data_IF_080335835282
#
_entry.id   IF_080335835282
#
_cell.length_a   1.000
_cell.length_b   1.000
_cell.length_c   1.000
_cell.angle_alpha   90.00
_cell.angle_beta   90.00
_cell.angle_gamma   90.00
#
_symmetry.space_group_name_H-M   'P 1'
#
loop_
_entity.id
_entity.type
_entity.pdbx_description
1 polymer ?
#
# COMPACT_ATOMS: atom_id res chain seq x y z
N UNK A 1 -0.77 -8.74 -17.29
CA UNK A 1 -0.88 -7.81 -19.04
C UNK A 1 -0.56 -6.61 -19.28
N UNK A 2 -0.93 -5.71 -18.35
CA UNK A 2 -0.77 -4.19 -18.20
C UNK A 2 0.76 -4.29 -18.23
N UNK A 3 1.63 -4.56 -17.13
CA UNK A 3 2.90 -4.51 -16.80
C UNK A 3 4.12 -4.94 -17.88
N UNK A 4 3.32 -6.09 -18.37
CA UNK A 4 4.01 -6.88 -19.80
C UNK A 4 4.71 -5.98 -20.58
N UNK A 5 3.33 -5.78 -21.53
CA UNK A 5 3.05 -4.32 -22.44
C UNK A 5 4.42 -2.83 -22.46
N UNK A 6 4.10 -3.05 -21.00
CA UNK A 6 4.93 -1.56 -20.68
C UNK A 6 6.50 -1.68 -20.72
N UNK A 7 7.35 -3.25 -20.17
CA UNK A 7 8.64 -3.21 -20.44
C UNK A 7 9.08 -3.22 -22.10
N UNK A 8 7.99 -3.30 -23.09
CA UNK A 8 8.20 -3.86 -24.04
C UNK A 8 8.63 -2.35 -24.88
N UNK A 9 8.22 -1.24 -24.25
CA UNK A 9 8.48 0.15 -25.34
C UNK A 9 9.41 0.71 -25.38
N UNK A 10 10.25 0.16 -24.59
CA UNK A 10 11.92 1.12 -24.94
C UNK A 10 11.78 2.32 -23.81
N UNK A 11 11.26 2.42 -23.35
CA UNK A 11 11.10 4.05 -22.35
C UNK A 11 11.75 3.75 -21.40
N UNK A 12 12.31 4.48 -21.00
CA UNK A 12 13.39 4.46 -19.19
C UNK A 12 11.71 4.38 -17.87
N UNK A 13 10.96 4.76 -18.22
CA UNK A 13 9.74 5.04 -17.16
C UNK A 13 8.10 4.16 -17.68
N UNK A 14 7.41 3.53 -16.83
CA UNK A 14 6.40 3.10 -17.41
C UNK A 14 5.63 4.51 -17.86
N UNK A 15 4.86 4.17 -19.47
CA UNK A 15 4.44 5.19 -19.89
C UNK A 15 2.50 4.65 -20.79
N UNK A 16 1.79 4.09 -19.61
CA UNK A 16 0.94 3.87 -19.68
C UNK A 16 -0.30 4.58 -18.81
N UNK A 17 -0.87 5.06 -19.12
CA UNK A 17 -1.77 5.75 -17.75
C UNK A 17 -2.70 4.32 -17.45
N UNK A 18 -2.74 4.52 -16.05
CA UNK A 18 -2.85 5.91 -15.14
C UNK A 18 -1.06 6.18 -14.66
N UNK A 19 -0.55 5.48 -15.26
CA UNK A 19 1.06 5.27 -14.76
C UNK A 19 2.15 6.14 -15.06
N UNK A 20 1.41 6.99 -16.17
CA UNK A 20 2.58 7.92 -16.66
C UNK A 20 3.24 8.99 -15.40
N UNK A 21 4.35 9.47 -16.01
CA UNK A 21 4.91 10.72 -14.86
C UNK A 21 3.85 11.95 -14.82
N UNK A 22 2.93 12.32 -15.57
CA UNK A 22 1.91 13.27 -15.57
C UNK A 22 1.24 12.95 -14.44
N UNK A 23 0.42 11.68 -14.65
CA UNK A 23 -0.43 11.58 -13.92
C UNK A 23 0.02 10.95 -12.32
N UNK A 24 0.83 10.20 -12.24
CA UNK A 24 1.37 9.99 -11.25
C UNK A 24 2.33 11.14 -10.20
N UNK A 25 2.35 12.57 -10.58
CA UNK A 25 2.30 13.62 -10.11
C UNK A 25 0.96 14.23 -9.40
N UNK A 26 0.08 13.61 -9.86
CA UNK A 26 -1.62 14.17 -9.43
C UNK A 26 -1.87 13.38 -7.50
N UNK A 27 -1.33 12.52 -6.95
CA UNK A 27 -1.24 12.48 -6.13
C UNK A 27 -1.21 13.43 -4.97
N UNK A 28 0.30 14.11 -4.94
CA UNK A 28 0.02 14.85 -4.22
C UNK A 28 -1.01 16.10 -4.24
N UNK A 29 -1.04 16.73 -5.55
CA UNK A 29 -2.40 17.23 -5.75
C UNK A 29 -3.55 17.22 -4.64
N UNK A 30 -3.95 15.82 -5.03
CA UNK A 30 -5.60 15.52 -4.33
C UNK A 30 -5.03 15.03 -2.65
N UNK A 31 -3.37 14.83 -2.43
CA UNK A 31 -3.48 15.01 -1.14
C UNK A 31 -4.01 16.07 0.18
N UNK A 32 -3.03 17.33 -1.12
CA UNK A 32 -3.07 19.13 -0.42
C UNK A 32 -4.69 19.13 -0.23
N UNK A 33 -5.63 19.09 -1.70
CA UNK A 33 -6.68 19.06 -1.17
C UNK A 33 -7.30 18.65 -0.25
N UNK A 34 -7.35 17.29 -0.45
CA UNK A 34 -7.97 16.31 0.88
C UNK A 34 -7.84 16.60 2.24
N UNK A 35 -6.56 16.97 2.13
CA UNK A 35 -5.90 17.51 3.75
C UNK A 35 -6.16 18.60 4.22
N UNK A 36 -6.60 19.65 3.52
CA UNK A 36 -6.57 21.38 3.69
C UNK A 36 -7.90 21.36 3.59
N UNK A 37 -8.67 21.03 2.55
CA UNK A 37 -9.94 21.16 2.35
C UNK A 37 -10.85 20.16 1.60
N UNK A 38 -11.18 19.05 2.51
CA UNK A 38 -11.51 18.13 2.25
C UNK A 38 -12.91 17.96 1.57
N UNK A 39 -14.24 18.78 2.15
CA UNK A 39 -15.50 19.26 1.68
C UNK A 39 -15.34 20.12 0.70
N UNK A 40 -14.21 20.64 -0.31
CA UNK A 40 -14.37 21.24 -1.38
C UNK A 40 -14.91 20.60 -2.80
N UNK A 41 -15.33 20.90 -3.09
CA UNK A 41 -16.33 19.74 -4.76
C UNK A 41 -15.09 19.87 -6.59
N UNK A 42 -13.97 21.33 -6.54
CA UNK A 42 -13.92 21.62 -7.67
C UNK A 42 -12.37 21.27 -8.09
N UNK A 43 -11.46 19.99 -7.13
CA UNK A 43 -10.54 19.75 -7.51
C UNK A 43 -10.09 19.23 -8.92
N UNK A 44 -10.98 17.94 -9.30
CA UNK A 44 -11.08 17.25 -10.59
C UNK A 44 -11.43 17.87 -11.75
N UNK A 45 -12.45 18.80 -11.29
CA UNK A 45 -12.37 19.88 -12.44
C UNK A 45 -11.39 20.81 -12.79
N UNK A 46 -10.79 21.35 -11.97
CA UNK A 46 -9.82 22.00 -12.02
C UNK A 46 -8.29 21.35 -12.98
N UNK A 47 -8.46 19.98 -12.45
CA UNK A 47 -7.28 19.20 -12.94
C UNK A 47 -7.01 19.60 -14.59
N UNK A 48 -5.92 19.61 -15.71
CA UNK A 48 -5.57 19.81 -17.35
C UNK A 48 -6.37 18.88 -17.95
N UNK A 49 -6.78 18.90 -19.14
CA UNK A 49 -7.16 18.10 -20.22
C UNK A 49 -6.73 17.79 -20.94
N UNK A 50 -5.01 17.10 -20.03
CA UNK A 50 -4.48 16.13 -20.75
C UNK A 50 -4.91 14.95 -21.85
N UNK A 51 -4.02 14.21 -22.72
CA UNK A 51 -5.12 13.11 -23.20
C UNK A 51 -4.22 12.33 -22.07
N UNK A 52 -3.52 12.11 -21.01
CA UNK A 52 -2.49 11.01 -20.17
C UNK A 52 -3.67 11.23 -19.00
N UNK A 53 -4.11 12.66 -18.31
CA UNK A 53 -5.20 12.69 -17.65
C UNK A 53 -6.46 12.05 -17.82
N UNK A 54 -6.68 12.75 -18.69
CA UNK A 54 -8.44 12.17 -19.49
C UNK A 54 -8.12 10.51 -19.68
N UNK A 55 -7.42 9.86 -19.91
CA UNK A 55 -7.13 8.62 -19.93
C UNK A 55 -7.19 7.75 -18.74
N UNK A 56 -6.15 8.48 -17.94
CA UNK A 56 -6.11 7.80 -16.76
C UNK A 56 -7.61 7.63 -15.39
N UNK A 57 -8.02 9.16 -15.87
CA UNK A 57 -9.59 9.58 -15.26
C UNK A 57 -10.92 8.24 -16.17
N UNK A 58 -10.82 8.31 -17.33
CA UNK A 58 -11.42 6.56 -17.75
C UNK A 58 -11.05 5.67 -17.54
N UNK A 59 -9.52 5.50 -17.14
CA UNK A 59 -9.50 3.91 -16.36
C UNK A 59 -9.69 3.84 -15.18
N UNK A 60 -9.33 5.02 -14.17
CA UNK A 60 -10.00 4.70 -13.19
C UNK A 60 -11.54 4.82 -12.46
N UNK A 61 -12.24 5.58 -13.47
CA UNK A 61 -13.70 6.54 -13.24
C UNK A 61 -14.47 5.41 -14.54
N UNK A 62 -14.66 4.49 -15.10
CA UNK A 62 -15.56 3.95 -15.71
C UNK A 62 -16.15 2.65 -15.01
N UNK A 63 -17.36 2.81 -15.06
CA UNK A 63 -18.07 1.59 -14.70
C UNK A 63 -18.15 0.23 -15.44
N UNK A 64 -17.84 0.85 -16.96
CA UNK A 64 -18.06 -0.39 -17.65
C UNK A 64 -17.04 0.32 -18.96
N UNK A 65 -17.01 -1.19 -20.06
CA UNK A 65 -16.18 -0.72 -21.28
C UNK A 65 -16.87 0.29 -22.22
N UNK A 66 -18.01 0.06 -22.12
CA UNK A 66 -18.66 1.68 -23.16
C UNK A 66 -18.61 2.95 -22.28
N UNK A 67 -18.35 2.91 -20.80
CA UNK A 67 -18.39 4.03 -20.29
C UNK A 67 -16.90 4.62 -20.35
N UNK A 68 -15.77 3.50 -20.71
CA UNK A 68 -14.29 3.58 -21.01
C UNK A 68 -14.30 4.01 -22.07
N UNK A 69 -14.62 3.71 -23.03
CA UNK A 69 -15.01 3.81 -24.72
C UNK A 69 -15.22 4.81 -25.21
N UNK A 70 -16.28 5.67 -24.46
CA UNK A 70 -17.08 6.95 -25.08
C UNK A 70 -16.29 8.02 -24.06
N UNK A 71 -16.17 7.52 -22.54
CA UNK A 71 -15.69 8.42 -21.92
C UNK A 71 -16.97 9.34 -21.13
N UNK A 72 -17.94 8.92 -20.89
CA UNK A 72 -19.36 9.00 -20.77
C UNK A 72 -20.01 8.22 -19.82
N UNK A 73 -20.51 8.29 -18.66
CA UNK A 73 -20.40 9.77 -18.39
C UNK A 73 -18.85 9.69 -17.84
N UNK A 74 -18.21 10.94 -17.59
CA UNK A 74 -17.26 11.35 -17.13
C UNK A 74 -17.09 11.57 -15.51
N UNK A 75 -15.95 11.65 -14.89
CA UNK A 75 -15.96 12.00 -13.41
C UNK A 75 -15.83 13.39 -12.86
N UNK A 76 -15.80 14.23 -13.71
CA UNK A 76 -15.55 15.69 -13.84
C UNK A 76 -17.48 16.03 -13.82
N UNK A 77 -18.57 14.95 -14.16
CA UNK A 77 -19.78 15.46 -14.46
C UNK A 77 -20.42 15.61 -12.98
N UNK A 78 -19.62 14.60 -11.77
CA UNK A 78 -20.57 14.51 -10.56
C UNK A 78 -19.48 15.39 -9.88
N UNK A 79 -20.67 15.18 -8.80
CA UNK A 79 -19.90 16.67 -7.64
C UNK A 79 -19.30 15.96 -6.63
N UNK A 80 -17.97 15.63 -6.57
CA UNK A 80 -17.38 14.97 -5.67
C UNK A 80 -16.49 15.64 -4.93
N UNK A 81 -16.29 15.56 -3.17
CA UNK A 81 -15.38 16.17 -2.36
C UNK A 81 -14.00 15.73 -2.53
N UNK A 82 -13.27 16.57 -2.59
CA UNK A 82 -11.52 16.56 -2.30
C UNK A 82 -11.12 15.13 -2.03
N UNK A 83 -11.69 14.65 -0.63
CA UNK A 83 -11.56 13.76 -0.20
C UNK A 83 -11.69 12.71 -0.42
N UNK A 84 -13.33 12.67 -1.25
CA UNK A 84 -13.69 11.45 -2.51
C UNK A 84 -12.56 11.59 -3.39
N UNK A 85 -12.57 12.55 -4.26
CA UNK A 85 -11.37 12.55 -5.38
C UNK A 85 -10.06 12.03 -4.69
N UNK A 86 -9.30 12.17 -3.97
CA UNK A 86 -8.29 11.20 -2.94
C UNK A 86 -8.48 9.71 -3.16
N UNK A 87 -9.55 9.38 -2.30
CA UNK A 87 -10.45 8.32 -2.13
C UNK A 87 -10.41 7.48 -3.39
N UNK A 88 -11.05 8.10 -4.57
CA UNK A 88 -11.26 6.89 -5.64
C UNK A 88 -9.81 6.69 -6.49
N UNK A 89 -9.01 7.60 -6.12
CA UNK A 89 -7.55 7.03 -6.71
C UNK A 89 -7.45 5.85 -5.82
N UNK A 90 -7.15 5.82 -4.66
CA UNK A 90 -6.47 4.90 -3.71
C UNK A 90 -7.48 3.47 -2.57
N UNK A 91 -8.48 4.14 -2.66
CA UNK A 91 -9.54 3.22 -1.75
C UNK A 91 -9.80 2.29 -2.70
N UNK A 92 -10.21 1.08 -2.10
CA UNK A 92 -10.21 -0.51 -2.26
C UNK A 92 -10.97 -0.62 -3.11
N UNK A 93 -12.55 -0.18 -2.40
CA UNK A 93 -13.66 -0.09 -3.10
C UNK A 93 -14.01 0.75 -4.39
N UNK A 94 -13.24 1.11 -4.58
CA UNK A 94 -13.11 2.37 -6.06
C UNK A 94 -12.06 2.41 -6.86
N UNK A 95 -10.60 2.14 -7.01
CA UNK A 95 -9.40 1.61 -7.32
C UNK A 95 -9.18 0.23 -7.95
N UNK A 96 -9.60 0.68 -9.20
CA UNK A 96 -9.07 -1.41 -9.93
C UNK A 96 -7.72 -1.71 -10.03
N UNK A 97 -6.29 -0.79 -9.12
CA UNK A 97 -4.91 -0.51 -9.09
C UNK A 97 -4.69 -1.81 -7.73
N UNK A 98 -4.72 -2.96 -7.46
CA UNK A 98 -4.73 -3.68 -6.30
C UNK A 98 -3.20 -3.15 -5.75
N UNK A 99 -2.50 -2.67 -6.55
CA UNK A 99 -1.25 -2.18 -5.39
C UNK A 99 -0.91 -1.05 -5.11
N UNK A 100 -2.26 -0.29 -5.36
CA UNK A 100 -2.80 1.44 -5.13
C UNK A 100 -3.19 1.13 -3.60
N UNK A 101 -4.21 0.34 -3.50
CA UNK A 101 -5.00 0.10 -2.25
C UNK A 101 -5.20 0.23 -1.13
N UNK A 102 -5.52 0.94 -0.60
CA UNK A 102 -5.48 1.58 1.24
C UNK A 102 -7.11 1.45 1.39
N UNK A 103 -7.72 1.13 2.30
CA UNK A 103 -8.95 0.91 2.98
C UNK A 103 -9.37 2.36 4.15
N UNK A 104 -9.94 3.37 3.20
CA UNK A 104 -9.81 4.42 3.26
C UNK A 104 -11.15 5.32 4.08
N UNK A 105 -12.18 4.09 4.14
CA UNK A 105 -13.43 4.18 4.63
C UNK A 105 -14.50 3.94 3.05
N UNK A 106 -15.50 4.79 3.15
CA UNK A 106 -16.26 4.52 1.68
C UNK A 106 -17.20 6.01 0.90
N UNK A 107 -17.44 5.50 -0.30
CA UNK A 107 -18.10 6.92 -0.61
C UNK A 107 -19.65 6.71 -0.19
N UNK A 108 -20.46 7.80 0.06
CA UNK A 108 -21.48 8.31 0.65
C UNK A 108 -21.90 9.68 0.01
N UNK A 109 -23.32 9.69 -0.25
CA UNK A 109 -24.07 11.25 -0.72
C UNK A 109 -24.99 10.82 -1.68
N UNK A 110 -24.89 9.41 -2.49
CA UNK A 110 -25.73 9.17 -3.66
C UNK A 110 -25.94 7.71 -3.86
N UNK A 111 -26.68 7.35 -5.34
CA UNK A 111 -26.50 6.30 -5.86
C UNK A 111 -24.94 5.68 -6.19
N UNK A 112 -24.64 4.53 -6.26
CA UNK A 112 -23.68 3.61 -6.34
C UNK A 112 -23.71 2.53 -7.35
N UNK A 113 -23.42 2.25 -7.84
CA UNK A 113 -23.09 1.19 -8.85
C UNK A 113 -21.58 0.03 -8.66
N UNK A 114 -22.20 -1.03 -9.62
CA UNK A 114 -20.65 -2.13 -9.87
C UNK A 114 -19.98 -1.61 -10.64
N UNK A 115 -18.52 -1.39 -10.55
CA UNK A 115 -17.97 -1.78 -11.49
C UNK A 115 -17.45 -3.17 -12.65
N UNK A 116 -17.93 -2.71 -13.92
CA UNK A 116 -17.44 -4.09 -14.90
C UNK A 116 -16.23 -3.85 -15.76
N UNK A 117 -15.34 -2.56 -15.34
CA UNK A 117 -13.97 -2.05 -16.07
C UNK A 117 -12.87 -2.11 -14.81
N UNK A 118 -11.85 -2.16 -15.39
CA UNK A 118 -11.04 -2.71 -16.57
C UNK A 118 -11.73 -4.75 -16.75
N UNK A 119 -12.50 -5.17 -15.59
CA UNK A 119 -13.05 -6.53 -15.68
C UNK A 119 -13.95 -6.71 -14.62
N UNK A 120 -14.84 -7.66 -14.68
CA UNK A 120 -15.91 -7.33 -13.57
C UNK A 120 -15.41 -7.48 -11.82
N UNK A 121 -15.79 -6.80 -10.80
CA UNK A 121 -15.62 -6.95 -9.73
C UNK A 121 -16.68 -6.14 -8.69
N UNK A 122 -17.15 -7.11 -8.00
CA UNK A 122 -18.56 -6.29 -7.51
C UNK A 122 -17.91 -6.22 -6.27
N UNK A 123 -16.65 -5.74 -5.29
CA UNK A 123 -16.21 -5.00 -4.98
C UNK A 123 -16.37 -3.84 -4.95
N UNK A 124 -16.12 -3.32 -6.17
CA UNK A 124 -15.65 -2.09 -6.40
C UNK A 124 -17.29 -1.63 -6.96
N UNK A 125 -17.19 0.23 -6.19
CA UNK A 125 -18.43 0.82 -6.39
C UNK A 125 -18.02 1.78 -7.46
N UNK A 126 -18.88 2.81 -7.93
CA UNK A 126 -18.89 4.19 -8.87
C UNK A 126 -20.23 5.17 -8.46
N UNK A 127 -20.31 6.62 -8.34
CA UNK A 127 -21.10 7.15 -8.45
C UNK A 127 -22.11 7.11 -9.45
N UNK A 128 -23.32 7.13 -9.68
CA UNK A 128 -24.01 6.93 -10.49
C UNK A 128 -25.34 8.29 -10.61
N UNK A 129 -25.28 8.57 -9.70
CA UNK A 129 -26.54 10.17 -9.96
C UNK A 129 -25.54 11.45 -9.76
N UNK A 130 -25.65 12.12 -11.10
CA UNK A 130 -25.02 13.18 -11.75
C UNK A 130 -25.52 14.60 -10.43
N UNK A 131 -26.52 14.22 -9.68
CA UNK A 131 -27.67 15.66 -9.18
C UNK A 131 -26.98 15.46 -7.66
N UNK A 132 -26.70 14.09 -6.85
CA UNK A 132 -25.79 14.14 -6.33
C UNK A 132 -24.63 14.72 -5.16
N UNK A 133 -24.46 14.60 -4.23
CA UNK A 133 -23.36 15.96 -3.42
C UNK A 133 -22.55 14.27 -3.14
N UNK A 134 -21.05 13.86 -3.70
CA UNK A 134 -20.15 12.63 -3.21
C UNK A 134 -19.30 13.45 -2.18
N UNK A 135 -19.58 12.74 -0.86
CA UNK A 135 -18.58 13.02 -0.01
C UNK A 135 -17.82 10.87 0.58
N UNK A 136 -17.32 12.13 1.99
CA UNK A 136 -15.98 10.40 2.44
C UNK A 136 -16.63 9.84 3.51
N UNK A 137 -16.89 8.99 3.63
CA UNK A 137 -16.57 8.41 4.98
C UNK A 137 -15.51 7.94 5.77
N UNK A 138 -15.32 8.26 6.68
CA UNK A 138 -13.76 7.59 7.39
C UNK A 138 -14.12 6.29 7.64
N UNK A 139 -12.32 5.06 7.59
CA UNK A 139 -12.47 4.38 7.54
C UNK A 139 -13.20 3.89 9.56
N UNK A 140 -13.04 5.15 10.48
CA UNK A 140 -13.52 4.64 11.74
C UNK A 140 -15.11 4.94 11.67
N UNK A 141 -16.04 5.60 10.61
CA UNK A 141 -17.15 5.86 10.93
C UNK A 141 -18.19 4.95 10.22
N UNK A 142 -17.37 3.95 9.27
CA UNK A 142 -18.27 3.16 8.38
C UNK A 142 -18.75 2.09 9.13
N UNK A 143 -20.35 1.64 8.77
CA UNK A 143 -20.95 0.36 9.83
C UNK A 143 -20.44 1.02 11.40
N UNK A 144 -20.12 1.93 11.86
CA UNK A 144 -20.11 2.57 13.51
C UNK A 144 -21.68 2.39 13.72
N UNK A 145 -22.15 2.13 15.03
CA UNK A 145 -23.33 2.24 15.37
C UNK A 145 -24.66 1.47 14.78
N UNK A 146 -23.98 0.44 13.68
CA UNK A 146 -24.86 -0.25 12.89
C UNK A 146 -25.59 0.92 11.76
N UNK A 147 -24.04 1.67 11.48
CA UNK A 147 -24.54 2.50 10.14
C UNK A 147 -24.71 1.65 9.19
N UNK A 148 -25.84 1.81 8.14
CA UNK A 148 -26.05 1.04 6.69
C UNK A 148 -24.66 1.00 6.25
N UNK A 149 -24.19 0.19 5.99
CA UNK A 149 -23.21 -0.01 4.45
C UNK A 149 -23.89 -0.44 3.07
N UNK A 150 -23.25 0.15 2.60
CA UNK A 150 -23.96 0.40 0.85
C UNK A 150 -23.73 -1.27 0.08
N UNK A 151 -24.33 -1.99 -0.71
CA UNK A 151 -24.48 -3.00 -0.87
C UNK A 151 -24.42 -3.29 -2.31
N UNK A 152 -23.42 -4.26 -3.04
CA UNK A 152 -23.24 -4.42 -4.51
C UNK A 152 -24.82 -4.76 -5.04
N UNK A 153 -24.79 -5.13 -6.54
CA UNK A 153 -25.92 -6.04 -7.25
C UNK A 153 -25.87 -7.04 -6.43
N UNK A 154 -25.21 -8.16 -6.21
CA UNK A 154 -25.56 -9.23 -5.39
C UNK A 154 -26.07 -9.30 -4.18
N UNK A 155 -26.42 -7.52 -3.48
CA UNK A 155 -26.85 -8.16 -1.74
C UNK A 155 -26.02 -8.11 -1.03
N UNK A 156 -24.55 -7.97 -1.02
CA UNK A 156 -23.42 -8.07 -0.34
C UNK A 156 -22.64 -6.58 0.19
N UNK A 157 -22.09 -6.24 1.17
CA UNK A 157 -21.96 -4.96 1.19
C UNK A 157 -20.28 -4.93 0.73
N UNK A 158 -19.72 -3.82 -0.19
CA UNK A 158 -18.74 -3.35 -0.61
C UNK A 158 -17.82 -3.60 0.41
N UNK A 159 -18.19 -3.07 1.92
CA UNK A 159 -16.81 -3.25 2.49
C UNK A 159 -17.51 -3.62 3.66
N UNK A 160 -16.31 -3.53 5.11
CA UNK A 160 -17.28 -3.97 6.52
C UNK A 160 -16.28 -2.94 7.92
N UNK A 161 -16.51 -2.71 8.45
CA UNK A 161 -16.10 -2.31 9.35
C UNK A 161 -14.47 -2.44 9.74
N UNK A 162 -14.27 -3.84 9.23
CA UNK A 162 -13.14 -4.37 9.95
C UNK A 162 -12.44 -4.16 8.80
N UNK A 163 -12.59 -4.37 7.57
CA UNK A 163 -11.97 -3.87 6.22
C UNK A 163 -11.18 -2.41 6.56
N UNK A 164 -11.72 -1.65 7.00
CA UNK A 164 -11.32 -0.35 7.05
C UNK A 164 -10.55 -0.03 7.94
N UNK A 165 -9.13 0.80 7.54
CA UNK A 165 -7.97 0.83 8.35
C UNK A 165 -7.18 1.69 8.44
N UNK A 166 -7.20 2.62 7.20
CA UNK A 166 -7.03 3.81 7.07
C UNK A 166 -7.36 5.38 7.08
N UNK A 167 -6.62 6.32 8.02
CA UNK A 167 -7.27 7.38 7.95
C UNK A 167 -7.21 8.32 6.85
N UNK A 168 -8.19 8.97 5.82
CA UNK A 168 -8.12 9.41 4.98
C UNK A 168 -6.96 11.47 4.98
N UNK A 169 -7.06 11.86 6.30
CA UNK A 169 -6.88 12.62 6.77
C UNK A 169 -5.36 12.04 6.49
N UNK A 170 -4.80 11.33 7.06
CA UNK A 170 -3.66 10.99 7.54
C UNK A 170 -2.88 10.63 6.06
N UNK A 171 -3.99 9.39 5.08
CA UNK A 171 -3.33 9.26 4.27
C UNK A 171 -3.17 10.27 2.95
N UNK A 172 -3.80 11.19 3.01
CA UNK A 172 -3.79 12.66 2.41
C UNK A 172 -2.37 13.28 2.80
N UNK A 173 -1.93 13.20 3.80
CA UNK A 173 -0.72 13.80 4.27
C UNK A 173 0.56 13.04 3.86
N UNK A 174 0.52 11.88 3.56
CA UNK A 174 1.66 11.32 3.23
C UNK A 174 1.93 11.57 2.00
N UNK A 175 0.87 11.61 1.08
CA UNK A 175 0.73 12.10 -0.50
C UNK A 175 1.51 13.08 -0.68
N UNK A 176 1.96 14.36 0.39
CA UNK A 176 2.58 15.58 -0.22
C UNK A 176 3.51 15.97 0.86
N UNK A 177 3.27 15.33 2.08
CA UNK A 177 4.78 16.00 3.60
C UNK A 177 6.04 15.75 3.01
N UNK A 178 6.56 16.58 3.04
CA UNK A 178 8.04 16.08 3.27
C UNK A 178 8.76 15.09 4.14
N UNK A 179 9.82 14.09 3.94
CA UNK A 179 10.28 13.90 2.57
C UNK A 179 9.52 12.93 1.68
N UNK A 180 8.72 13.81 0.77
CA UNK A 180 7.04 13.07 -0.02
C UNK A 180 7.69 12.13 -1.12
N UNK A 181 7.98 11.11 -0.91
CA UNK A 181 8.31 9.90 -1.63
C UNK A 181 7.46 8.95 -1.56
N UNK A 182 6.19 8.76 -0.76
CA UNK A 182 5.30 7.77 -0.38
C UNK A 182 4.79 7.04 -1.74
N UNK A 183 4.43 7.45 -2.87
CA UNK A 183 4.15 7.09 -4.35
C UNK A 183 5.57 7.57 -5.10
N UNK A 184 6.18 6.63 -6.04
CA UNK A 184 6.83 6.54 -6.78
C UNK A 184 6.81 7.70 -7.84
N UNK A 185 8.08 8.86 -7.95
CA UNK A 185 7.30 10.31 -9.06
C UNK A 185 7.48 9.63 -10.44
N UNK A 186 7.65 8.34 -10.75
CA UNK A 186 7.20 7.72 -11.83
C UNK A 186 7.94 5.99 -11.55
N UNK A 187 7.51 5.57 -12.40
CA UNK A 187 8.11 4.07 -12.02
C UNK A 187 9.19 3.53 -13.19
N UNK A 188 10.56 3.33 -12.69
CA UNK A 188 11.11 2.86 -13.68
C UNK A 188 11.20 1.59 -14.39
N UNK A 189 11.22 1.90 -15.38
CA UNK A 189 11.20 0.33 -16.31
C UNK A 189 12.33 -0.44 -15.94
N UNK A 190 13.97 0.04 -15.76
CA UNK A 190 14.79 -0.62 -14.97
C UNK A 190 14.31 -1.42 -13.94
N UNK A 191 13.26 -1.21 -12.85
CA UNK A 191 13.38 -1.61 -11.66
C UNK A 191 12.36 -3.09 -11.89
N UNK A 192 11.19 -3.08 -12.77
CA UNK A 192 10.76 -4.09 -13.44
C UNK A 192 11.47 -4.88 -14.33
N UNK A 193 12.51 -4.56 -15.19
CA UNK A 193 13.70 -5.23 -15.60
C UNK A 193 14.32 -6.33 -14.61
N UNK A 194 15.14 -5.52 -13.78
CA UNK A 194 15.98 -5.73 -12.97
C UNK A 194 15.18 -6.93 -12.29
N UNK A 195 13.94 -6.61 -11.30
CA UNK A 195 13.52 -8.05 -11.09
C UNK A 195 12.51 -8.99 -11.61
N UNK A 196 12.53 -8.73 -12.97
CA UNK A 196 12.17 -9.91 -13.96
C UNK A 196 13.58 -10.81 -13.80
N UNK A 197 14.97 -10.24 -14.54
CA UNK A 197 16.06 -10.50 -14.65
C UNK A 197 16.54 -11.37 -13.32
N UNK A 198 15.98 -10.89 -11.82
CA UNK A 198 17.06 -11.73 -10.57
C UNK A 198 15.95 -12.45 -10.47
N UNK A 199 14.17 -12.59 -10.40
CA UNK A 199 13.67 -13.73 -10.27
C UNK A 199 14.18 -15.13 -11.32
N UNK A 200 14.63 -14.48 -12.55
CA UNK A 200 15.25 -15.65 -13.24
C UNK A 200 16.64 -16.36 -13.16
N UNK A 201 17.24 -15.84 -11.57
CA UNK A 201 18.41 -16.61 -11.48
C UNK A 201 19.33 -15.09 -12.60
N UNK A 202 19.53 -14.07 -12.65
CA UNK A 202 20.06 -13.58 -13.24
C UNK A 202 21.27 -12.80 -12.28
N UNK A 203 22.64 -12.87 -11.80
CA UNK A 203 23.24 -12.29 -11.35
C UNK A 203 24.38 -11.65 -11.80
N UNK A 204 24.72 -11.09 -13.22
CA UNK A 204 25.40 -10.43 -13.70
C UNK A 204 25.22 -8.82 -14.30
N UNK A 205 26.52 -8.20 -14.23
CA UNK A 205 26.33 -6.58 -14.40
C UNK A 205 26.14 -5.86 -13.17
N UNK A 206 24.76 -4.97 -13.01
CA UNK A 206 24.59 -4.31 -12.36
C UNK A 206 23.34 -5.29 -10.53
N UNK A 207 23.31 -6.30 -11.41
CA UNK A 207 22.56 -7.48 -10.27
C UNK A 207 23.44 -8.58 -9.83
N UNK A 208 25.21 -8.26 -10.19
CA UNK A 208 26.43 -8.92 -9.84
C UNK A 208 26.20 -8.94 -7.97
N UNK A 209 25.96 -8.08 -7.36
CA UNK A 209 25.67 -7.87 -5.91
C UNK A 209 24.28 -9.11 -5.57
N UNK A 210 23.15 -9.72 -5.78
CA UNK A 210 22.49 -10.38 -5.50
C UNK A 210 23.17 -11.83 -5.55
N UNK A 211 24.10 -11.52 -5.64
CA UNK A 211 24.74 -13.40 -5.69
C UNK A 211 24.86 -13.86 -4.34
N UNK A 212 24.83 -12.36 -3.28
CA UNK A 212 24.98 -12.73 -2.11
C UNK A 212 23.66 -12.89 -1.32
N UNK A 213 23.54 -13.59 -0.68
CA UNK A 213 22.59 -13.70 0.18
C UNK A 213 22.31 -12.91 1.73
N UNK A 214 22.83 -12.01 1.79
CA UNK A 214 22.76 -11.18 2.80
C UNK A 214 21.60 -11.08 3.69
N UNK A 215 20.42 -10.98 3.25
CA UNK A 215 19.41 -10.65 4.30
C UNK A 215 18.83 -12.09 4.91
N UNK A 216 19.05 -13.01 4.14
CA UNK A 216 18.99 -14.43 4.12
C UNK A 216 19.72 -15.04 5.77
N UNK A 217 20.69 -14.24 5.51
CA UNK A 217 22.09 -14.87 6.76
C UNK A 217 21.38 -13.58 7.94
N UNK A 218 20.40 -12.44 8.38
CA UNK A 218 20.32 -12.19 9.33
C UNK A 218 18.79 -12.35 9.67
N UNK A 219 18.47 -12.10 10.72
CA UNK A 219 16.92 -11.91 11.30
C UNK A 219 16.18 -11.09 10.46
N UNK A 220 15.11 -11.31 10.20
CA UNK A 220 14.13 -10.46 9.34
C UNK A 220 12.49 -10.51 9.72
N UNK A 221 11.98 -9.86 9.45
CA UNK A 221 10.35 -9.67 9.97
C UNK A 221 9.87 -9.50 8.21
N UNK A 222 8.53 -10.50 7.95
CA UNK A 222 7.85 -9.95 6.91
C UNK A 222 6.25 -9.08 7.24
N UNK A 223 5.76 -8.27 7.23
CA UNK A 223 4.44 -8.19 7.14
C UNK A 223 3.43 -8.12 5.82
N UNK A 224 2.33 -8.87 5.87
CA UNK A 224 1.69 -8.85 4.78
C UNK A 224 0.21 -8.41 5.28
N UNK A 225 -0.22 -7.58 3.84
CA UNK A 225 -1.81 -7.50 4.27
C UNK A 225 -2.07 -8.99 3.64
N UNK A 226 -3.99 -8.80 4.28
CA UNK A 226 -4.28 -10.27 3.91
C UNK A 226 -4.91 -10.06 2.07
N UNK A 227 -5.30 -8.68 1.74
CA UNK A 227 -6.15 -8.28 0.57
C UNK A 227 -5.03 -7.48 -0.92
N UNK A 228 -3.89 -7.86 -0.06
CA UNK A 228 -2.88 -7.77 -1.15
C UNK A 228 -2.44 -9.29 -1.58
N UNK A 229 -2.29 -9.42 -2.98
CA UNK A 229 -1.96 -10.54 -4.07
C UNK A 229 -2.50 -11.82 -3.55
N UNK A 230 -1.82 -13.03 -3.72
CA UNK A 230 -2.53 -14.29 -3.15
C UNK A 230 -1.79 -14.70 -1.36
N UNK A 231 -2.04 -13.81 -0.58
CA UNK A 231 -2.18 -13.84 0.55
C UNK A 231 -3.93 -14.70 1.52
N UNK A 232 -3.30 -15.62 1.96
CA UNK A 232 -4.49 -16.26 3.02
C UNK A 232 -4.50 -15.61 4.06
N UNK A 233 -5.56 -15.08 5.00
CA UNK A 233 -5.74 -14.67 6.06
C UNK A 233 -7.27 -14.76 6.81
N UNK A 234 -8.42 -14.50 7.59
CA UNK A 234 -9.44 -14.30 7.66
C UNK A 234 -9.30 -13.00 7.37
N UNK A 235 -10.67 -12.27 7.60
CA UNK A 235 -11.29 -11.00 6.96
C UNK A 235 -11.01 -10.07 8.37
N UNK A 236 -11.29 -10.42 9.38
CA UNK A 236 -11.00 -10.13 10.60
C UNK A 236 -10.07 -11.01 11.67
N UNK A 237 -9.78 -9.74 12.97
CA UNK A 237 -9.10 -10.34 13.99
C UNK A 237 -7.38 -10.06 14.23
N UNK A 238 -6.99 -10.53 15.28
CA UNK A 238 -5.25 -10.46 15.05
C UNK A 238 -4.65 -11.01 14.06
N UNK A 239 -3.14 -10.44 13.83
CA UNK A 239 -2.21 -10.86 12.94
C UNK A 239 -2.06 -12.19 13.36
N UNK A 240 -2.15 -12.91 12.05
CA UNK A 240 -1.69 -14.45 11.76
C UNK A 240 -0.30 -14.51 11.96
N UNK A 241 0.19 -15.98 12.39
CA UNK A 241 1.79 -15.73 12.57
C UNK A 241 1.68 -16.67 11.38
N UNK A 242 2.78 -16.50 10.48
CA UNK A 242 3.43 -17.00 9.10
C UNK A 242 4.52 -17.51 9.01
N UNK A 243 5.25 -18.60 8.52
CA UNK A 243 6.25 -18.84 8.38
C UNK A 243 7.71 -18.21 8.34
N UNK A 244 8.45 -18.45 8.95
CA UNK A 244 9.53 -17.27 9.40
C UNK A 244 10.43 -17.30 7.90
N UNK A 245 10.83 -15.86 7.39
CA UNK A 245 11.56 -15.56 6.04
C UNK A 245 12.44 -16.68 6.31
N UNK A 246 13.90 -16.76 7.35
CA UNK A 246 14.51 -17.65 7.14
C UNK A 246 14.48 -18.79 8.19
N UNK A 247 15.78 -19.43 8.76
CA UNK A 247 15.89 -20.19 9.86
C UNK A 247 16.78 -19.23 11.09
N UNK A 248 16.68 -17.95 10.92
CA UNK A 248 17.32 -17.23 11.66
C UNK A 248 16.66 -16.87 13.35
N UNK A 249 16.92 -17.06 14.03
CA UNK A 249 16.31 -17.41 15.52
C UNK A 249 16.00 -15.22 15.51
N UNK A 250 14.78 -15.54 15.98
CA UNK A 250 13.99 -13.59 15.78
C UNK A 250 13.24 -13.53 14.47
N UNK A 251 13.23 -14.35 13.95
CA UNK A 251 12.45 -13.98 12.03
C UNK A 251 11.49 -14.82 12.06
N UNK A 252 10.70 -13.78 11.02
CA UNK A 252 9.19 -13.98 11.63
C UNK A 252 8.16 -13.74 10.63
N UNK A 253 6.90 -14.06 10.17
CA UNK A 253 6.31 -13.30 9.30
C UNK A 253 5.01 -13.14 9.71
N UNK A 254 3.98 -11.91 9.76
CA UNK A 254 2.63 -11.88 9.78
C UNK A 254 2.19 -11.59 8.83
N UNK A 255 0.46 -11.94 8.94
CA UNK A 255 -0.24 -11.30 7.95
C UNK A 255 -1.41 -10.81 8.62
N UNK A 256 -1.81 -9.82 7.97
CA UNK A 256 -2.76 -8.75 9.08
C UNK A 256 -4.08 -8.79 8.43
N UNK A 257 -5.12 -8.93 8.98
CA UNK A 257 -6.88 -9.51 8.67
C UNK A 257 -7.10 -7.96 7.85
N UNK A 258 -7.55 -7.64 7.07
CA UNK A 258 -8.60 -6.64 6.76
C UNK A 258 -7.46 -5.59 6.31
N UNK A 259 -6.45 -5.74 6.20
CA UNK A 259 -5.41 -4.45 5.19
C UNK A 259 -5.18 -5.13 3.56
N UNK A 260 -5.52 -4.10 3.51
CA UNK A 260 -5.21 -3.91 1.68
C UNK A 260 -3.54 -3.46 1.43
N UNK A 261 -3.32 -3.58 -0.02
CA UNK A 261 -1.76 -3.70 0.19
C UNK A 261 -1.22 -2.47 0.67
N UNK A 262 -1.51 -1.25 0.56
CA UNK A 262 -0.87 0.03 1.12
C UNK A 262 -1.23 -0.07 2.73
N UNK A 263 -1.93 -0.62 3.18
CA UNK A 263 -2.34 -0.72 4.88
C UNK A 263 -1.53 -0.73 5.44
N UNK A 264 -0.46 -1.78 5.64
CA UNK A 264 0.96 -1.92 6.03
C UNK A 264 2.03 -0.73 6.25
N UNK A 265 1.93 0.24 5.41
CA UNK A 265 2.23 1.49 5.56
C UNK A 265 1.72 2.59 6.09
N UNK A 266 0.19 2.45 5.86
CA UNK A 266 -0.67 3.69 6.11
C UNK A 266 -2.04 3.34 7.21
N UNK A 267 -1.93 2.16 7.26
CA UNK A 267 -3.11 1.68 8.35
C UNK A 267 -3.25 2.75 9.91
N UNK A 268 -4.09 3.48 10.34
CA UNK A 268 -4.51 4.30 11.07
C UNK A 268 -3.73 3.56 12.54
N UNK A 269 -3.30 4.47 13.39
CA UNK A 269 -2.87 4.02 14.92
C UNK A 269 -3.72 3.46 15.91
N UNK A 270 -4.66 3.63 16.00
CA UNK A 270 -6.18 3.00 16.40
C UNK A 270 -6.68 2.51 14.95
N UNK A 271 -7.34 1.08 15.33
CA UNK A 271 -8.06 0.31 14.86
C UNK A 271 -9.57 0.20 15.48
N UNK A 272 -10.37 -0.22 14.19
CA UNK A 272 -11.78 -0.15 14.32
C UNK A 272 -12.45 -1.06 15.19
N UNK A 273 -11.96 -2.33 15.92
CA UNK A 273 -11.72 -3.03 16.63
C UNK A 273 -11.11 -2.61 18.19
N UNK A 274 -10.58 -1.64 18.34
CA UNK A 274 -10.32 -0.89 19.34
C UNK A 274 -8.33 -1.47 20.01
N UNK A 275 -7.84 -2.29 18.76
CA UNK A 275 -6.65 -2.72 18.74
C UNK A 275 -5.74 -1.86 18.21
N UNK A 276 -4.20 -1.20 18.55
CA UNK A 276 -3.22 -0.91 17.99
C UNK A 276 -2.69 -1.14 16.70
N UNK A 277 -2.57 -0.88 15.91
CA UNK A 277 -1.85 -1.05 14.59
C UNK A 277 -0.84 -1.65 14.92
N UNK A 278 -1.23 -3.50 14.18
CA UNK A 278 -0.09 -4.22 14.22
C UNK A 278 1.55 -4.14 13.41
N UNK A 279 1.40 -3.46 12.00
CA UNK A 279 3.02 -3.62 11.70
C UNK A 279 3.90 -2.97 12.32
N UNK A 280 3.50 -1.89 12.79
CA UNK A 280 4.96 -0.49 14.05
C UNK A 280 4.44 -1.47 14.86
N UNK A 281 3.43 -2.12 15.64
CA UNK A 281 3.65 -2.87 16.62
C UNK A 281 4.89 -4.12 16.25
N UNK A 282 4.49 -4.18 15.20
CA UNK A 282 5.14 -6.10 15.26
C UNK A 282 7.15 -5.77 14.83
N UNK A 283 6.88 -4.65 14.26
CA UNK A 283 8.33 -3.68 13.52
C UNK A 283 9.06 -3.34 14.78
N UNK A 284 8.08 -2.56 15.72
CA UNK A 284 9.12 -1.94 17.03
C UNK A 284 9.58 -3.01 17.75
N UNK A 285 9.16 -4.13 18.05
CA UNK A 285 8.89 -5.14 18.55
C UNK A 285 9.87 -6.21 18.06
N UNK A 286 10.44 -6.36 16.66
CA UNK A 286 11.16 -6.98 16.11
C UNK A 286 13.11 -6.30 16.29
N UNK A 287 12.62 -5.07 16.15
CA UNK A 287 13.65 -4.09 16.24
C UNK A 287 14.02 -3.89 17.65
N UNK A 288 13.62 -4.26 19.06
CA UNK A 288 14.06 -4.05 20.25
C UNK A 288 14.57 -5.71 20.86
N UNK A 289 14.00 -6.74 20.33
CA UNK A 289 14.67 -7.94 20.31
C UNK A 289 15.94 -8.01 19.86
N UNK A 290 15.79 -7.48 18.20
CA UNK A 290 17.51 -7.89 17.30
C UNK A 290 18.45 -7.09 18.21
N UNK A 291 18.05 -5.85 18.94
CA UNK A 291 19.19 -4.73 19.22
C UNK A 291 19.97 -5.63 20.71
N UNK A 292 18.37 -6.15 21.65
CA UNK A 292 19.08 -6.43 22.95
C UNK A 292 19.68 -7.87 22.91
N UNK A 293 19.51 -8.69 22.11
CA UNK A 293 20.57 -9.83 21.61
C UNK A 293 21.57 -9.36 21.22
N UNK A 294 22.07 -8.52 20.16
CA UNK A 294 23.59 -7.87 19.88
C UNK A 294 24.46 -7.47 21.30
N UNK A 295 23.74 -6.75 22.37
CA UNK A 295 24.01 -6.35 23.32
C UNK A 295 23.85 -7.25 24.36
N UNK A 296 23.42 -8.57 24.51
CA UNK A 296 23.61 -9.33 25.18
C UNK A 296 24.88 -10.61 25.08
N UNK A 297 25.26 -10.68 23.59
CA UNK A 297 26.40 -11.54 23.21
C UNK A 297 27.21 -10.35 22.51
N UNK A 298 27.35 -9.09 23.10
CA UNK A 298 28.25 -8.26 23.28
C UNK A 298 29.10 -8.46 24.87
N UNK A 299 28.24 -8.28 25.92
CA UNK A 299 28.57 -8.80 27.01
C UNK A 299 29.28 -9.62 27.50
N UNK A 300 28.58 -10.90 27.30
CA UNK A 300 29.13 -11.96 27.02
C UNK A 300 30.40 -12.34 26.37
N UNK A 301 30.81 -11.53 25.17
CA UNK A 301 32.37 -11.85 24.74
C UNK A 301 33.45 -10.97 25.14
N UNK A 302 32.93 -9.80 26.16
CA UNK A 302 33.65 -9.18 26.80
C UNK A 302 34.20 -9.69 28.19
N UNK A 303 33.13 -10.49 29.13
CA UNK A 303 33.55 -11.22 30.29
C UNK A 303 34.20 -12.86 29.79
N UNK A 304 34.58 -13.16 28.83
CA UNK A 304 35.84 -14.44 28.70
C UNK A 304 37.57 -13.85 29.01
N UNK A 305 37.32 -14.30 30.50
CA UNK A 305 39.30 -14.40 30.52
C UNK A 305 39.73 -13.86 29.01
N UNK A 306 40.80 -13.30 29.44
CA UNK A 306 41.71 -13.38 28.34
C UNK A 306 42.72 -14.61 28.63
N UNK A 307 42.88 -15.47 27.85
CA UNK A 307 43.44 -16.77 27.78
C UNK A 307 45.05 -16.57 28.38
N UNK A 308 45.27 -17.56 29.46
CA UNK A 308 46.50 -17.59 30.64
C UNK A 308 47.78 -16.83 30.32
N UNK A 309 47.80 -16.13 30.44
CA UNK A 309 49.46 -15.49 30.79
C UNK A 309 50.41 -15.96 30.58
N UNK A 310 51.14 -16.28 29.62
CA UNK A 310 52.35 -16.64 29.50
C UNK A 310 53.54 -16.45 30.46
N UNK A 311 53.54 -17.60 31.85
CA UNK A 311 54.61 -17.35 32.67
C UNK A 311 55.81 -17.86 32.47
N UNK A 312 56.60 -16.31 31.65
CA UNK A 312 58.23 -15.99 31.84
C UNK A 312 58.25 -16.18 32.85
N UNK A 313 58.61 -17.72 33.23
CA UNK A 313 59.94 -17.72 34.42
C UNK A 313 61.38 -18.64 33.76
N UNK A 314 62.15 -18.01 33.46
CA UNK A 314 63.76 -18.39 32.54
C UNK A 314 64.20 -18.81 34.19
N UNK A 315 64.33 -20.07 33.97
CA UNK A 315 65.39 -20.77 34.62
C UNK A 315 66.84 -20.74 34.08
N UNK A 316 67.79 -19.79 34.86
CA UNK A 316 68.66 -19.78 34.81
C UNK A 316 69.61 -20.96 35.42
N UNK A 317 70.15 -21.59 35.20
CA UNK A 317 71.34 -22.77 35.40
C UNK A 317 72.40 -22.75 34.42
N UNK A 318 73.38 -22.44 34.55
CA UNK A 318 74.65 -22.86 35.47
C UNK A 318 75.26 -23.88 34.37
#
# INVERSE_FOLDING_TARGET
MLLAAVIASGSPYVNVPPLVPETIQLPPIFGVGAFYHPNRFDLLRNLPHSRNINLAQRFLFSRNTVNFATGRPNIRDFTISNAADLAGVFDDNSAPLFFMRSSLGFMEGGDLADKNFPQPNPSLAIPTDKTATYTWQNYDQVGKNGRPVQLNDEGDPYTDREGEASDIHQFARTQFESPANFIEQYFPTKLLKDLQKAGQGNRNGSLSHLKYNGPSKRPAIIVRARDSQNNDAPDSGPPIKGPPPNKKKLSRSITVPGYNHLDVLTAARHQNDGRPEPTSRALANFAIRVRERRSAASKFRRRRPLGPAYSLNGRLRG
#
